data_IF_783559479315
#
_entry.id   IF_783559479315
#
_cell.length_a   1.000
_cell.length_b   1.000
_cell.length_c   1.000
_cell.angle_alpha   90.00
_cell.angle_beta   90.00
_cell.angle_gamma   90.00
#
_symmetry.space_group_name_H-M   'P 1'
#
loop_
_entity.id
_entity.type
_entity.pdbx_description
1 polymer ?
#
# COMPACT_ATOMS: atom_id res chain seq x y z
N UNK A 1 -43.41 -39.44 -27.13
CA UNK A 1 -42.75 -38.10 -27.51
C UNK A 1 -42.88 -37.15 -25.94
N UNK A 2 -41.85 -37.07 -25.22
CA UNK A 2 -42.16 -36.37 -24.06
C UNK A 2 -41.21 -35.22 -24.26
N UNK A 3 -42.33 -33.74 -23.73
CA UNK A 3 -41.58 -32.56 -24.17
C UNK A 3 -40.98 -32.02 -22.77
N UNK A 4 -39.88 -31.29 -23.04
CA UNK A 4 -39.20 -31.17 -21.77
C UNK A 4 -39.80 -29.65 -21.33
N UNK A 5 -40.08 -29.46 -19.62
CA UNK A 5 -40.46 -28.27 -19.30
C UNK A 5 -39.41 -27.88 -19.03
N UNK A 6 -38.78 -26.21 -19.39
CA UNK A 6 -37.60 -25.70 -19.17
C UNK A 6 -38.58 -24.76 -17.73
N UNK A 7 -37.27 -24.96 -16.86
CA UNK A 7 -37.52 -23.95 -15.45
C UNK A 7 -37.51 -22.78 -15.66
N UNK A 8 -38.50 -21.87 -16.02
CA UNK A 8 -38.41 -20.31 -15.52
C UNK A 8 -37.48 -19.87 -14.74
N UNK A 9 -36.56 -19.08 -15.13
CA UNK A 9 -35.88 -18.43 -14.11
C UNK A 9 -36.35 -17.26 -13.64
N UNK A 10 -36.17 -17.41 -12.13
CA UNK A 10 -36.96 -16.33 -10.77
C UNK A 10 -35.77 -15.71 -10.75
N UNK A 11 -34.70 -14.72 -11.43
CA UNK A 11 -34.03 -13.97 -10.85
C UNK A 11 -34.39 -12.51 -10.22
N UNK A 12 -34.71 -12.39 -8.95
CA UNK A 12 -34.95 -10.99 -8.22
C UNK A 12 -34.23 -9.72 -8.20
N UNK A 13 -34.02 -9.30 -9.22
CA UNK A 13 -32.93 -7.67 -9.06
C UNK A 13 -33.26 -7.13 -7.91
N UNK A 14 -31.70 -7.06 -7.43
CA UNK A 14 -31.04 -6.24 -6.23
C UNK A 14 -31.56 -5.23 -6.31
N UNK A 15 -31.63 -4.37 -5.51
CA UNK A 15 -31.56 -2.68 -6.03
C UNK A 15 -30.03 -2.14 -6.16
N UNK A 16 -29.98 -1.02 -6.93
CA UNK A 16 -28.53 -0.97 -7.20
C UNK A 16 -28.26 0.06 -6.11
N UNK A 17 -27.36 -0.50 -5.14
CA UNK A 17 -26.66 0.58 -4.50
C UNK A 17 -26.21 1.88 -5.49
N UNK A 18 -26.22 3.35 -4.97
CA UNK A 18 -25.21 4.24 -5.93
C UNK A 18 -23.49 3.70 -5.52
N UNK A 19 -22.97 3.80 -6.40
CA UNK A 19 -21.25 3.38 -6.33
C UNK A 19 -20.91 4.70 -6.04
N UNK A 20 -20.07 4.65 -4.60
CA UNK A 20 -19.81 5.58 -3.97
C UNK A 20 -18.93 6.71 -4.62
N UNK A 21 -19.13 7.95 -5.22
CA UNK A 21 -18.51 8.57 -5.88
C UNK A 21 -16.79 8.88 -5.76
N UNK A 22 -16.23 8.41 -6.36
CA UNK A 22 -14.86 8.22 -5.99
C UNK A 22 -14.03 9.65 -6.78
N UNK A 23 -13.08 10.20 -6.11
CA UNK A 23 -12.80 11.27 -6.53
C UNK A 23 -11.77 11.20 -7.13
N UNK A 24 -12.00 10.96 -8.59
CA UNK A 24 -10.80 11.13 -9.48
C UNK A 24 -9.37 11.94 -9.49
N UNK A 25 -9.55 13.29 -8.65
CA UNK A 25 -8.02 13.91 -8.52
C UNK A 25 -7.31 12.96 -7.62
N UNK A 26 -7.79 11.93 -6.54
CA UNK A 26 -7.09 10.87 -5.56
C UNK A 26 -6.90 10.02 -6.49
N UNK A 27 -7.05 9.39 -7.14
CA UNK A 27 -6.86 7.76 -7.96
C UNK A 27 -5.85 7.99 -8.19
N UNK A 28 -4.92 7.42 -7.46
CA UNK A 28 -3.21 7.04 -7.86
C UNK A 28 -2.47 7.69 -7.02
N UNK A 29 -2.81 8.86 -6.24
CA UNK A 29 -2.09 10.24 -5.35
C UNK A 29 -1.93 9.36 -4.27
N UNK A 30 -1.97 7.92 -3.66
CA UNK A 30 -1.88 7.46 -2.51
C UNK A 30 -0.47 5.86 -2.68
N UNK A 31 0.17 5.80 -1.59
CA UNK A 31 0.86 4.67 -1.48
C UNK A 31 0.86 3.82 -1.92
N UNK A 32 -0.63 3.61 -2.86
CA UNK A 32 -1.04 2.17 -2.96
C UNK A 32 -1.19 1.90 -4.55
N UNK A 33 -0.41 3.65 -5.37
CA UNK A 33 -1.02 3.21 -6.39
C UNK A 33 0.06 2.69 -7.56
N UNK A 34 -0.12 2.97 -8.81
CA UNK A 34 0.74 2.23 -9.60
C UNK A 34 2.21 3.01 -9.56
N UNK A 35 2.67 4.48 -9.14
CA UNK A 35 3.87 4.94 -9.23
C UNK A 35 4.45 4.71 -8.33
N UNK A 36 3.83 4.05 -7.04
CA UNK A 36 4.62 3.96 -5.25
C UNK A 36 5.30 3.08 -5.41
N UNK A 37 4.30 1.66 -5.99
CA UNK A 37 5.00 0.50 -6.44
C UNK A 37 6.08 0.52 -7.19
N UNK A 38 6.19 1.44 -8.61
CA UNK A 38 7.61 1.18 -9.24
C UNK A 38 8.77 1.76 -8.19
N UNK A 39 8.29 2.50 -7.27
CA UNK A 39 9.72 3.42 -6.44
C UNK A 39 9.67 2.35 -5.34
N UNK A 40 8.94 1.24 -4.94
CA UNK A 40 9.10 0.66 -3.62
C UNK A 40 9.97 -0.83 -4.56
N UNK A 41 9.85 -1.18 -5.52
CA UNK A 41 10.38 -2.37 -6.14
C UNK A 41 12.28 -1.68 -6.57
N UNK A 42 12.04 -0.51 -7.12
CA UNK A 42 13.00 0.01 -7.04
C UNK A 42 14.36 0.07 -5.80
N UNK A 43 13.77 1.03 -4.72
CA UNK A 43 14.44 0.96 -3.44
C UNK A 43 14.82 -0.49 -2.76
N UNK A 44 13.88 -1.58 -2.98
CA UNK A 44 13.96 -3.00 -2.30
C UNK A 44 15.31 -3.75 -3.43
N UNK A 45 15.06 -3.97 -4.36
CA UNK A 45 16.07 -3.86 -5.82
C UNK A 45 17.84 -3.40 -4.70
N UNK A 46 17.71 -2.12 -4.87
CA UNK A 46 18.84 -1.16 -4.10
C UNK A 46 18.98 -1.46 -3.26
N UNK A 47 18.44 -1.91 -2.21
CA UNK A 47 18.66 -2.71 -0.97
C UNK A 47 19.41 -4.07 -0.97
N UNK A 48 19.12 -4.67 -2.17
CA UNK A 48 19.24 -5.88 -2.12
C UNK A 48 18.43 -6.94 -1.35
N UNK A 49 16.57 -6.31 -1.07
CA UNK A 49 16.19 -6.87 -0.05
C UNK A 49 16.55 -7.17 1.15
N UNK A 50 17.48 -6.09 2.03
CA UNK A 50 18.00 -6.41 2.88
C UNK A 50 17.56 -5.02 4.18
N UNK A 51 16.92 -5.18 5.35
CA UNK A 51 16.24 -4.58 6.40
C UNK A 51 17.41 -3.30 6.46
N UNK A 52 17.48 -1.85 6.21
CA UNK A 52 18.72 -0.83 6.27
C UNK A 52 18.92 -0.42 7.84
N UNK A 53 17.89 -1.09 8.44
CA UNK A 53 18.26 -0.61 10.21
C UNK A 53 18.98 -2.15 11.06
N UNK A 54 18.45 -2.94 10.63
CA UNK A 54 18.90 -4.68 11.51
C UNK A 54 19.97 -5.62 10.22
N UNK A 55 20.10 -5.36 9.10
CA UNK A 55 20.39 -6.29 8.38
C UNK A 55 19.89 -7.55 7.81
N UNK A 56 18.56 -7.66 8.21
CA UNK A 56 18.01 -8.84 7.96
C UNK A 56 17.23 -8.90 6.51
N UNK A 57 17.80 -9.82 5.60
CA UNK A 57 17.60 -10.11 4.58
C UNK A 57 16.37 -10.74 4.55
N UNK A 58 14.82 -10.10 3.48
CA UNK A 58 13.82 -10.85 4.04
C UNK A 58 12.84 -10.29 2.78
N UNK A 59 11.69 -10.70 1.44
CA UNK A 59 10.90 -10.44 0.93
C UNK A 59 10.29 -9.71 2.02
N UNK A 60 9.59 -9.95 2.90
CA UNK A 60 8.90 -9.41 4.15
C UNK A 60 9.15 -7.66 4.34
N UNK A 61 9.48 -6.80 3.34
CA UNK A 61 10.11 -5.30 3.76
C UNK A 61 8.76 -4.58 3.33
N UNK A 62 9.04 -3.63 4.11
CA UNK A 62 8.16 -2.01 3.66
C UNK A 62 8.91 -1.15 3.34
N UNK A 63 9.03 0.09 2.10
CA UNK A 63 9.69 1.35 1.48
C UNK A 63 8.99 2.06 2.67
N UNK A 64 9.93 2.76 3.55
CA UNK A 64 9.51 4.25 4.33
C UNK A 64 10.99 5.07 4.50
N UNK A 65 10.00 5.98 4.71
CA UNK A 65 10.75 7.44 4.44
C UNK A 65 11.84 7.72 5.81
N UNK A 66 13.42 7.57 5.57
CA UNK A 66 14.08 8.09 6.58
C UNK A 66 13.21 9.43 7.23
N UNK A 67 13.53 10.16 6.78
CA UNK A 67 12.64 11.27 7.47
C UNK A 67 10.97 11.38 7.02
N UNK A 68 10.15 11.52 7.97
CA UNK A 68 8.98 10.83 7.51
C UNK A 68 8.28 12.28 7.24
N UNK A 69 6.91 12.28 6.04
CA UNK A 69 6.53 13.52 5.35
C UNK A 69 6.26 14.62 6.52
N UNK A 70 5.76 14.16 7.37
CA UNK A 70 5.55 15.43 8.42
C UNK A 70 6.63 16.00 9.44
N UNK A 71 7.97 15.71 9.02
CA UNK A 71 9.08 16.29 9.45
C UNK A 71 9.50 16.91 8.10
N UNK A 72 8.99 16.82 6.82
CA UNK A 72 9.34 17.57 5.82
C UNK A 72 10.42 16.30 4.94
N UNK A 73 10.17 15.46 4.82
CA UNK A 73 10.30 14.72 4.30
C UNK A 73 10.02 14.30 2.33
N UNK A 74 10.87 14.20 1.60
CA UNK A 74 10.33 13.48 0.55
C UNK A 74 10.28 12.18 -0.12
N UNK A 75 10.18 12.06 -1.29
CA UNK A 75 9.48 10.24 -1.87
C UNK A 75 11.19 10.39 -2.61
N UNK A 76 12.16 11.10 -2.67
CA UNK A 76 13.22 10.77 -3.18
C UNK A 76 13.79 9.29 -2.55
N UNK A 77 14.72 8.62 -3.55
CA UNK A 77 15.25 7.57 -3.49
C UNK A 77 16.19 7.85 -2.15
N UNK A 78 16.73 8.76 -1.74
CA UNK A 78 17.77 9.09 -1.22
C UNK A 78 17.35 9.08 0.58
N UNK A 79 15.99 9.31 0.55
CA UNK A 79 15.10 9.75 1.44
C UNK A 79 14.06 8.36 1.86
N UNK A 80 14.46 7.27 0.92
CA UNK A 80 13.26 6.22 1.24
C UNK A 80 14.90 5.11 1.39
N UNK A 81 13.68 3.91 2.45
CA UNK A 81 14.55 3.04 2.69
C UNK A 81 13.87 1.62 2.79
N UNK A 82 14.60 0.35 2.68
CA UNK A 82 13.89 -0.63 2.74
C UNK A 82 14.11 -1.28 4.63
N UNK A 83 12.89 -1.33 5.09
CA UNK A 83 12.87 -1.85 6.04
C UNK A 83 11.50 -3.58 6.70
N UNK A 84 12.51 -4.20 7.43
CA UNK A 84 11.68 -5.72 8.05
C UNK A 84 10.42 -4.79 8.52
N UNK A 85 9.40 -5.31 9.59
CA UNK A 85 8.35 -5.09 10.01
C UNK A 85 8.68 -4.83 11.35
N UNK A 86 9.31 -5.34 12.03
CA UNK A 86 10.01 -4.96 13.36
C UNK A 86 10.55 -3.52 13.79
N UNK A 87 11.49 -3.08 12.60
CA UNK A 87 12.06 -2.13 12.48
C UNK A 87 11.10 -0.74 11.95
N UNK A 88 10.26 -1.21 11.11
CA UNK A 88 9.08 -0.06 10.66
C UNK A 88 8.21 0.64 12.29
N UNK A 89 7.96 -0.85 12.34
CA UNK A 89 6.96 -0.24 13.94
C UNK A 89 8.10 0.41 15.04
N UNK A 90 9.23 0.30 15.16
CA UNK A 90 9.90 0.99 16.01
C UNK A 90 10.07 2.43 16.04
N UNK A 91 10.34 2.59 14.39
CA UNK A 91 10.78 3.63 13.78
C UNK A 91 9.31 4.67 13.81
N UNK A 92 7.99 4.26 13.77
CA UNK A 92 6.98 5.05 13.16
C UNK A 92 6.52 5.31 15.12
N UNK A 93 6.81 3.98 15.99
CA UNK A 93 6.14 4.18 17.86
C UNK A 93 7.48 5.30 17.84
N UNK A 94 8.77 5.50 17.00
CA UNK A 94 9.23 6.65 18.09
C UNK A 94 8.73 7.94 16.84
N UNK A 95 8.71 8.16 16.15
CA UNK A 95 8.43 9.36 15.00
C UNK A 95 6.96 9.76 15.69
N UNK A 96 6.02 8.87 15.84
CA UNK A 96 4.78 9.52 16.90
C UNK A 96 4.79 9.98 18.44
N UNK A 97 5.97 9.60 18.55
CA UNK A 97 6.15 10.26 19.91
C UNK A 97 7.16 11.70 20.33
N UNK A 98 7.42 11.60 18.73
CA UNK A 98 8.48 13.11 18.24
C UNK A 98 7.09 14.40 18.12
N UNK A 99 6.30 13.80 17.22
CA UNK A 99 4.71 14.94 17.12
C UNK A 99 3.72 14.71 17.86
N UNK A 100 4.22 13.77 19.12
CA UNK A 100 2.87 14.34 20.37
C UNK A 100 3.92 15.61 21.29
N UNK A 101 5.43 15.79 20.65
CA UNK A 101 5.87 17.18 21.82
C UNK A 101 5.82 18.41 21.21
#
# INVERSE_FOLDING_TARGET
>A
MARLNILKQNVTMLPATPVAQVNEAQWGAGRGGRPWRRIRDRILLRDQYTCRACGLVTKDLEVDHIINVAEGGSDDDSNLQALCVPCHQEKTAAEAARGRR
#
